data_IF_158432677666
#
_entry.id   IF_158432677666
#
_cell.length_a   1.000
_cell.length_b   1.000
_cell.length_c   1.000
_cell.angle_alpha   90.00
_cell.angle_beta   90.00
_cell.angle_gamma   90.00
#
_symmetry.space_group_name_H-M   'P 1'
#
loop_
_entity.id
_entity.type
_entity.pdbx_description
1 polymer ?
#
# COMPACT_ATOMS: atom_id res chain seq x y z
N UNK A 1 15.78 -10.45 -2.08
CA UNK A 1 15.10 -9.07 -3.35
C UNK A 1 15.97 -9.67 -4.83
N UNK A 2 14.86 -9.40 -5.52
CA UNK A 2 15.74 -9.42 -7.29
C UNK A 2 16.52 -8.98 -7.64
N UNK A 3 16.46 -7.56 -6.69
CA UNK A 3 17.68 -6.32 -7.22
C UNK A 3 18.67 -6.57 -6.63
N UNK A 4 18.58 -7.02 -4.85
CA UNK A 4 19.95 -6.98 -4.33
C UNK A 4 19.74 -5.83 -3.24
N UNK A 5 18.74 -4.80 -3.62
CA UNK A 5 18.04 -3.93 -2.97
C UNK A 5 16.93 -3.82 -1.96
N UNK A 6 16.51 -3.07 -1.14
CA UNK A 6 15.41 -3.32 -0.16
C UNK A 6 14.38 -1.73 -0.89
N UNK A 7 15.17 -0.57 -1.09
CA UNK A 7 15.07 0.38 -0.86
C UNK A 7 14.62 1.09 -2.46
N UNK A 8 13.28 1.25 -2.15
CA UNK A 8 12.19 1.70 -3.53
C UNK A 8 13.15 2.88 -4.24
N UNK A 9 13.52 3.58 -3.38
CA UNK A 9 14.45 4.96 -4.14
C UNK A 9 15.58 4.49 -5.08
N UNK A 10 16.26 3.63 -4.66
CA UNK A 10 17.27 3.04 -5.21
C UNK A 10 16.88 2.07 -6.63
N UNK A 11 15.74 1.59 -6.83
CA UNK A 11 15.22 0.63 -7.66
C UNK A 11 14.71 1.97 -8.46
N UNK A 12 14.01 2.99 -8.29
CA UNK A 12 13.50 4.17 -9.17
C UNK A 12 14.38 4.81 -9.55
N UNK A 13 15.81 5.09 -9.02
CA UNK A 13 16.87 5.47 -9.73
C UNK A 13 17.85 4.59 -10.71
N UNK A 14 17.73 3.13 -10.33
CA UNK A 14 18.36 2.44 -11.35
C UNK A 14 17.31 2.39 -12.60
N UNK A 15 15.95 2.53 -12.60
CA UNK A 15 14.93 2.52 -13.69
C UNK A 15 15.56 3.94 -14.47
N UNK A 16 15.35 5.23 -13.75
CA UNK A 16 15.99 6.45 -14.86
C UNK A 16 16.90 6.40 -15.19
N UNK A 17 17.96 5.67 -15.03
CA UNK A 17 19.34 5.04 -15.54
C UNK A 17 19.23 4.36 -16.77
N UNK A 18 17.68 3.50 -16.76
CA UNK A 18 17.80 2.54 -18.09
C UNK A 18 17.76 1.08 -17.39
N UNK A 19 17.94 0.80 -16.38
CA UNK A 19 17.92 -0.39 -15.63
C UNK A 19 16.52 -1.25 -16.34
N UNK A 20 16.50 -1.99 -17.12
CA UNK A 20 15.65 -2.42 -17.66
C UNK A 20 14.64 -4.21 -16.83
N UNK A 21 15.81 -4.44 -16.06
CA UNK A 21 16.22 -5.45 -15.18
C UNK A 21 15.49 -5.12 -13.54
N UNK A 22 15.28 -3.92 -13.77
CA UNK A 22 15.48 -2.89 -12.35
C UNK A 22 13.43 -2.52 -12.74
N UNK A 23 13.34 -2.33 -13.88
CA UNK A 23 11.80 -1.66 -14.35
C UNK A 23 11.33 -2.85 -14.78
N UNK A 24 11.17 -4.28 -14.84
CA UNK A 24 11.01 -5.35 -14.87
C UNK A 24 10.33 -5.95 -13.73
N UNK A 25 11.28 -5.80 -12.53
CA UNK A 25 10.71 -6.39 -11.11
C UNK A 25 9.94 -5.38 -10.41
N UNK A 26 10.09 -4.15 -10.58
CA UNK A 26 9.31 -2.82 -9.92
C UNK A 26 8.15 -2.98 -10.78
N UNK A 27 7.82 -2.65 -12.18
CA UNK A 27 6.40 -3.17 -12.62
C UNK A 27 5.90 -4.58 -11.87
N UNK A 28 6.67 -5.70 -12.51
CA UNK A 28 5.90 -6.89 -11.93
C UNK A 28 5.52 -6.72 -9.71
N UNK A 29 5.53 -5.71 -8.96
CA UNK A 29 5.43 -5.92 -7.38
C UNK A 29 4.12 -4.74 -8.10
N UNK A 30 4.08 -3.93 -9.06
CA UNK A 30 2.93 -3.09 -9.19
C UNK A 30 2.30 -3.85 -9.49
N UNK A 31 2.30 -4.87 -10.76
CA UNK A 31 1.23 -5.64 -11.24
C UNK A 31 0.90 -6.93 -10.09
N UNK A 32 1.14 -7.42 -9.47
CA UNK A 32 1.20 -8.14 -8.16
C UNK A 32 0.10 -7.78 -6.87
N UNK A 33 0.42 -6.57 -6.86
CA UNK A 33 -0.98 -5.29 -5.98
C UNK A 33 -2.01 -5.33 -6.35
N UNK A 34 -1.91 -4.86 -7.80
CA UNK A 34 -3.18 -4.83 -8.49
C UNK A 34 -3.73 -5.73 -8.53
N UNK A 35 -3.34 -7.29 -8.69
CA UNK A 35 -4.05 -8.61 -8.80
C UNK A 35 -5.10 -8.66 -7.03
N UNK A 36 -3.50 -8.63 -6.54
CA UNK A 36 -4.60 -8.63 -4.74
C UNK A 36 -5.45 -7.56 -4.60
N UNK A 37 -5.43 -6.54 -4.59
CA UNK A 37 -6.93 -4.88 -5.36
C UNK A 37 -7.84 -6.25 -5.85
N UNK A 38 -7.67 -6.85 -6.85
CA UNK A 38 -8.47 -7.44 -7.80
C UNK A 38 -9.17 -8.68 -7.27
N UNK A 39 -8.60 -9.29 -6.63
CA UNK A 39 -8.83 -10.35 -5.50
C UNK A 39 -9.61 -9.78 -4.24
N UNK A 40 -9.24 -8.99 -4.09
CA UNK A 40 -10.03 -8.09 -2.48
C UNK A 40 -11.89 -7.64 -2.94
N UNK A 41 -11.50 -6.94 -3.90
CA UNK A 41 -12.53 -6.08 -4.85
C UNK A 41 -13.93 -7.56 -4.71
N UNK A 42 -13.04 -8.74 -5.93
CA UNK A 42 -14.02 -9.99 -6.32
C UNK A 42 -14.54 -10.26 -5.05
N UNK A 43 -13.98 -10.26 -3.99
CA UNK A 43 -14.54 -11.36 -2.61
C UNK A 43 -15.82 -10.09 -1.90
N UNK A 44 -15.95 -9.19 -2.60
CA UNK A 44 -16.65 -7.82 -1.96
C UNK A 44 -17.53 -7.55 -3.26
N UNK A 45 -17.83 -8.70 -4.32
CA UNK A 45 -18.79 -9.25 -5.32
C UNK A 45 -18.71 -7.68 -6.38
N UNK A 46 -17.64 -6.68 -6.32
CA UNK A 46 -16.99 -5.41 -6.49
C UNK A 46 -17.46 -4.32 -6.10
N UNK A 47 -18.42 -4.80 -5.03
CA UNK A 47 -18.98 -3.09 -3.49
C UNK A 47 -17.79 -2.75 -3.07
N UNK A 48 -17.07 -2.16 -4.04
CA UNK A 48 -16.23 -1.45 -3.45
C UNK A 48 -16.19 0.37 -2.87
N UNK A 49 -16.38 0.91 -2.15
CA UNK A 49 -16.57 2.33 -2.16
C UNK A 49 -15.18 3.29 -2.53
N UNK A 50 -14.24 2.74 -1.60
CA UNK A 50 -12.70 3.33 -2.27
C UNK A 50 -11.69 1.99 -2.29
N UNK A 51 -10.22 2.52 -2.60
CA UNK A 51 -9.40 1.51 -2.77
C UNK A 51 -8.39 2.55 -2.04
N UNK A 52 -7.60 2.59 -0.86
CA UNK A 52 -6.48 2.65 0.29
C UNK A 52 -5.42 2.21 -0.73
N UNK A 53 -4.21 3.23 -0.92
CA UNK A 53 -3.38 2.72 -0.90
C UNK A 53 -2.21 3.66 0.15
N UNK A 54 -1.94 3.05 0.93
CA UNK A 54 -0.67 3.62 1.91
C UNK A 54 0.38 2.47 2.37
N UNK A 55 1.14 2.81 3.46
CA UNK A 55 2.34 2.70 4.36
C UNK A 55 3.92 2.87 2.90
N UNK A 56 4.66 2.96 3.63
CA UNK A 56 5.82 3.28 3.24
C UNK A 56 6.10 3.64 1.45
N UNK A 57 5.61 2.47 0.98
CA UNK A 57 5.24 2.57 -0.74
C UNK A 57 4.83 3.34 -0.98
N UNK A 58 3.59 4.22 -0.79
CA UNK A 58 2.84 4.57 -1.34
C UNK A 58 3.76 6.16 -0.98
N UNK A 59 4.74 6.75 -0.85
CA UNK A 59 5.48 7.65 -0.88
C UNK A 59 5.99 7.89 -2.87
N UNK A 60 6.43 6.41 -3.57
CA UNK A 60 6.40 6.08 -4.89
C UNK A 60 5.62 6.57 -5.79
N UNK A 61 4.93 7.71 -6.31
CA UNK A 61 4.91 7.69 -7.57
C UNK A 61 4.70 7.28 -8.75
N UNK A 62 5.97 6.82 -8.99
CA UNK A 62 5.81 5.75 -10.21
C UNK A 62 5.57 4.41 -9.72
N UNK A 63 5.67 3.76 -8.81
CA UNK A 63 4.50 2.41 -8.54
C UNK A 63 3.50 2.95 -8.03
N UNK A 64 2.96 3.75 -7.63
CA UNK A 64 0.97 4.50 -7.12
C UNK A 64 0.68 4.35 -8.41
N UNK A 65 1.24 4.86 -9.26
CA UNK A 65 0.86 5.27 -10.57
C UNK A 65 0.26 4.19 -11.54
N UNK A 66 1.31 2.94 -11.62
CA UNK A 66 1.42 1.74 -12.26
C UNK A 66 0.06 0.98 -11.34
N UNK A 67 0.00 0.99 -10.47
CA UNK A 67 -1.28 0.18 -9.10
C UNK A 67 -2.39 1.19 -9.84
N UNK A 68 -2.27 2.46 -9.48
CA UNK A 68 -3.82 2.96 -9.76
C UNK A 68 -4.26 2.53 -11.67
N UNK A 69 -3.77 2.82 -12.62
CA UNK A 69 -3.73 2.45 -13.73
C UNK A 69 -4.55 1.42 -14.06
N UNK A 70 -4.19 0.70 -13.13
CA UNK A 70 -5.03 -1.24 -13.26
C UNK A 70 -6.37 -1.16 -12.39
N UNK A 71 -6.22 -0.60 -11.48
CA UNK A 71 -7.42 -0.75 -10.74
C UNK A 71 -8.21 0.17 -10.36
N UNK A 72 -8.54 1.42 -10.82
CA UNK A 72 -9.01 2.51 -11.20
C UNK A 72 -10.45 2.63 -11.66
N UNK A 73 -10.80 1.49 -12.34
CA UNK A 73 -11.77 0.81 -12.79
C UNK A 73 -12.91 0.22 -11.64
N UNK A 74 -12.10 -0.20 -10.43
CA UNK A 74 -12.77 -0.73 -9.91
C UNK A 74 -13.90 0.40 -8.64
N UNK A 75 -12.95 1.16 -8.03
CA UNK A 75 -13.18 2.37 -7.26
C UNK A 75 -12.24 3.70 -7.20
N UNK A 76 -12.82 4.25 -6.49
CA UNK A 76 -11.62 5.48 -6.34
C UNK A 76 -10.44 5.35 -5.66
N UNK A 77 -9.42 5.60 -5.84
CA UNK A 77 -8.29 5.30 -5.24
C UNK A 77 -7.67 6.94 -4.51
N UNK A 78 -7.37 6.98 -3.85
CA UNK A 78 -7.08 7.14 -2.35
C UNK A 78 -5.61 6.82 -2.14
N UNK A 79 -4.64 7.97 -1.64
CA UNK A 79 -3.23 7.97 -1.56
C UNK A 79 -3.03 8.49 -0.39
N UNK A 80 -2.47 7.96 0.68
CA UNK A 80 -2.26 8.24 2.39
C UNK A 80 -1.22 7.58 2.35
N UNK A 81 0.34 8.39 2.01
CA UNK A 81 1.45 7.76 2.51
C UNK A 81 2.15 8.05 3.69
N UNK A 82 2.81 7.20 4.19
CA UNK A 82 3.46 6.74 5.39
C UNK A 82 2.52 5.67 6.60
N UNK A 83 2.86 5.66 7.94
CA UNK A 83 2.47 4.50 8.79
C UNK A 83 2.22 5.61 9.74
N UNK A 84 1.48 6.01 10.22
CA UNK A 84 1.24 6.92 11.74
C UNK A 84 0.91 5.86 13.41
N UNK A 85 1.86 4.86 12.90
CA UNK A 85 1.71 3.70 14.18
C UNK A 85 2.03 4.15 15.66
N UNK A 86 3.08 5.15 15.78
CA UNK A 86 3.44 5.60 17.18
C UNK A 86 1.55 6.29 17.41
N UNK A 87 1.41 7.07 16.78
CA UNK A 87 0.00 7.78 17.05
C UNK A 87 -0.85 7.15 17.19
N UNK A 88 -0.92 5.78 16.28
CA UNK A 88 -2.28 5.06 16.24
C UNK A 88 -2.49 4.33 17.69
N UNK A 89 -1.34 3.79 18.09
CA UNK A 89 -1.08 3.09 19.26
C UNK A 89 -1.30 4.41 20.83
N UNK A 90 -1.11 5.30 20.74
CA UNK A 90 -1.46 6.47 21.46
C UNK A 90 -2.43 6.77 21.80
N UNK A 91 -3.55 6.98 20.57
CA UNK A 91 -4.67 6.72 20.37
C UNK A 91 -5.42 5.63 20.66
N UNK A 92 -5.42 4.90 20.84
CA UNK A 92 -5.96 3.43 20.79
C UNK A 92 -5.91 3.19 22.75
N UNK A 93 -4.71 3.11 23.02
CA UNK A 93 -4.40 3.14 24.44
C UNK A 93 -5.44 4.41 25.15
N UNK A 94 -5.28 6.02 24.75
CA UNK A 94 -6.01 6.86 25.02
C UNK A 94 -7.69 6.45 25.27
N UNK A 95 -8.05 6.25 24.01
CA UNK A 95 -9.48 5.70 24.02
C UNK A 95 -9.73 4.36 25.27
N UNK A 96 -8.64 3.80 25.50
CA UNK A 96 -9.11 2.31 26.35
C UNK A 96 -9.16 3.19 27.81
N UNK A 97 -7.89 3.89 28.14
CA UNK A 97 -7.88 4.69 29.57
C UNK A 97 -9.03 5.97 29.95
N UNK A 98 -10.13 6.33 28.55
CA UNK A 98 -11.16 7.20 28.81
C UNK A 98 -12.37 6.14 28.87
N UNK A 99 -12.25 5.24 28.49
CA UNK A 99 -13.41 4.18 28.47
C UNK A 99 -14.54 4.41 27.41
N UNK A 100 -13.76 4.85 26.27
CA UNK A 100 -14.50 4.97 24.89
C UNK A 100 -14.37 3.28 24.15
N UNK A 101 -13.34 3.09 24.38
CA UNK A 101 -13.22 1.62 23.82
C UNK A 101 -12.21 0.73 24.93
N UNK A 102 -13.69 -0.59 25.06
CA UNK A 102 -13.36 -1.57 25.92
C UNK A 102 -12.24 -2.75 25.67
N UNK A 103 -11.21 -2.75 26.35
CA UNK A 103 -9.58 -3.67 26.68
C UNK A 103 -10.29 -4.80 26.22
N UNK A 104 -9.69 -5.17 24.93
CA UNK A 104 -10.11 -6.95 25.21
C UNK A 104 -8.85 -7.68 25.82
N UNK A 105 -9.30 -8.56 26.46
CA UNK A 105 -8.46 -9.41 27.19
C UNK A 105 -8.08 -10.94 25.88
N UNK A 106 -6.51 -11.25 26.03
CA UNK A 106 -6.36 -11.74 25.09
C UNK A 106 -5.49 -13.09 26.34
N UNK A 107 -6.89 -14.21 26.50
CA UNK A 107 -6.09 -15.26 27.49
C UNK A 107 -7.19 -16.54 27.18
#
# INVERSE_FOLDING_TARGET
AYLGTNSLLDVEKRIAEGDSQAKLCYEGMAYQVAKEIGRVACAMSGEVDAIVVTGGAANSKMLVEWITARVKFIARVMVYPGEEEMLALARAALRALAGVEQVKRIS
#
